data_IF_657221606529
#
_entry.id   IF_657221606529
#
_cell.length_a   1.000
_cell.length_b   1.000
_cell.length_c   1.000
_cell.angle_alpha   90.00
_cell.angle_beta   90.00
_cell.angle_gamma   90.00
#
_symmetry.space_group_name_H-M   'P 1'
#
loop_
_entity.id
_entity.type
_entity.pdbx_description
1 polymer ?
#
# COMPACT_ATOMS: atom_id res chain seq x y z
N UNK A 1 27.56 -1.13 -14.54
CA UNK A 1 27.46 0.59 -13.93
C UNK A 1 25.93 0.74 -14.54
N UNK A 2 25.27 1.64 -13.94
CA UNK A 2 24.04 2.35 -13.96
C UNK A 2 24.33 2.79 -15.60
N UNK A 3 23.41 3.56 -15.93
CA UNK A 3 23.32 5.07 -17.03
C UNK A 3 23.02 6.19 -16.39
N UNK A 4 22.88 7.31 -16.88
CA UNK A 4 22.82 8.32 -16.21
C UNK A 4 21.21 8.80 -16.80
N UNK A 5 20.35 8.85 -15.73
CA UNK A 5 19.18 9.63 -15.73
C UNK A 5 18.16 10.64 -15.21
N UNK A 6 17.35 10.67 -15.49
CA UNK A 6 16.77 12.38 -15.04
C UNK A 6 15.87 12.30 -13.95
N UNK A 7 15.41 10.62 -13.45
CA UNK A 7 14.46 10.58 -12.62
C UNK A 7 15.10 9.49 -11.70
N UNK A 8 14.88 9.62 -10.39
CA UNK A 8 15.25 8.46 -9.63
C UNK A 8 13.54 7.67 -8.93
N UNK A 9 12.99 7.14 -9.66
CA UNK A 9 12.26 6.26 -8.77
C UNK A 9 12.72 5.27 -7.73
N UNK A 10 11.70 5.44 -6.76
CA UNK A 10 12.11 4.54 -5.73
C UNK A 10 10.79 4.23 -4.81
N UNK A 11 10.16 2.73 -4.79
CA UNK A 11 9.63 2.26 -3.89
C UNK A 11 10.35 1.24 -2.79
N UNK A 12 10.55 1.68 -1.57
CA UNK A 12 11.71 0.98 -0.75
C UNK A 12 10.60 0.29 0.19
N UNK A 13 11.36 -0.87 0.95
CA UNK A 13 10.23 -1.43 1.98
C UNK A 13 10.86 -0.44 3.37
N UNK A 14 9.49 -0.03 4.03
CA UNK A 14 9.77 0.03 5.46
C UNK A 14 10.03 -0.61 6.66
N UNK A 15 11.29 -1.35 6.40
CA UNK A 15 11.84 -2.21 7.34
C UNK A 15 12.41 -0.85 8.22
N UNK A 16 12.64 -1.69 9.79
CA UNK A 16 13.05 -0.67 10.56
C UNK A 16 14.91 -0.41 10.43
N UNK A 17 14.75 1.11 10.12
CA UNK A 17 16.07 1.61 9.95
C UNK A 17 16.63 1.22 11.51
N UNK A 18 17.64 0.10 11.97
CA UNK A 18 18.09 -0.18 12.98
C UNK A 18 19.09 1.43 13.20
N UNK A 19 18.99 2.49 14.20
CA UNK A 19 19.10 3.40 14.23
C UNK A 19 20.39 2.74 15.48
N UNK A 20 20.90 1.54 15.83
CA UNK A 20 21.88 0.58 16.63
C UNK A 20 23.26 0.47 15.76
N UNK A 21 23.40 1.31 14.79
CA UNK A 21 24.30 1.10 14.06
C UNK A 21 25.09 2.90 14.57
N UNK A 22 26.42 2.32 15.03
CA UNK A 22 27.35 3.64 15.57
C UNK A 22 27.91 4.32 13.97
N UNK A 23 28.07 5.82 13.98
CA UNK A 23 28.76 6.01 12.97
C UNK A 23 29.93 5.48 12.30
N UNK A 24 29.88 4.48 11.69
CA UNK A 24 30.90 3.06 11.40
C UNK A 24 30.27 3.54 9.55
N UNK A 25 31.04 4.22 9.00
CA UNK A 25 30.49 4.46 7.14
C UNK A 25 30.62 2.73 6.77
N UNK A 26 29.58 2.83 6.02
CA UNK A 26 29.59 2.40 4.91
C UNK A 26 29.79 0.52 4.17
N UNK A 27 29.85 0.06 5.90
CA UNK A 27 30.47 -0.93 6.44
C UNK A 27 29.15 -2.13 6.89
N UNK A 28 28.09 -1.44 7.31
CA UNK A 28 27.14 -2.37 7.92
C UNK A 28 26.53 -3.74 6.88
N UNK A 29 27.34 -4.74 6.82
CA UNK A 29 26.76 -5.95 7.07
C UNK A 29 25.88 -6.18 7.63
N UNK A 30 24.52 -5.84 6.87
CA UNK A 30 22.80 -6.12 7.52
C UNK A 30 22.14 -6.08 6.21
N UNK A 31 20.56 -6.68 5.99
CA UNK A 31 19.43 -6.47 5.27
C UNK A 31 18.65 -5.49 5.80
N UNK A 32 19.31 -4.03 6.00
CA UNK A 32 18.51 -3.19 6.46
C UNK A 32 18.29 -1.93 5.65
N UNK A 33 19.09 -1.47 4.78
CA UNK A 33 19.18 -0.23 4.17
C UNK A 33 19.23 0.00 2.73
N UNK A 34 18.14 -0.21 2.30
CA UNK A 34 18.05 0.10 1.05
C UNK A 34 18.06 1.55 0.71
N UNK A 35 17.32 2.58 1.53
CA UNK A 35 17.33 3.46 1.26
C UNK A 35 18.85 4.36 1.30
N UNK A 36 19.95 3.94 2.20
CA UNK A 36 21.29 3.85 2.03
C UNK A 36 21.85 3.75 0.81
N UNK A 37 21.85 2.32 0.21
CA UNK A 37 21.63 1.88 -1.55
C UNK A 37 21.58 2.92 -2.00
N UNK A 38 20.35 3.39 -1.89
CA UNK A 38 19.93 4.50 -2.92
C UNK A 38 20.67 5.88 -2.58
N UNK A 39 20.63 6.27 -1.42
CA UNK A 39 21.69 7.33 -1.72
C UNK A 39 22.89 7.41 -2.22
N UNK A 40 23.41 5.67 -2.07
CA UNK A 40 24.77 5.68 -2.77
C UNK A 40 24.58 5.82 -4.22
N UNK A 41 23.24 5.83 -4.84
CA UNK A 41 22.97 5.71 -6.37
C UNK A 41 23.04 7.20 -6.73
N UNK A 42 22.35 7.78 -5.98
CA UNK A 42 21.83 9.34 -5.46
C UNK A 42 23.39 10.16 -5.36
N UNK A 43 24.42 9.60 -4.80
CA UNK A 43 25.22 10.71 -4.60
C UNK A 43 26.42 10.21 -5.58
N UNK A 44 26.13 8.86 -6.40
CA UNK A 44 26.85 8.73 -7.89
C UNK A 44 26.54 9.14 -8.68
N UNK A 45 24.92 9.31 -9.29
CA UNK A 45 24.57 9.82 -10.53
C UNK A 45 23.59 11.17 -10.45
N UNK A 46 23.34 11.54 -9.15
CA UNK A 46 22.92 13.03 -9.06
C UNK A 46 21.96 13.32 -9.86
N UNK A 47 20.87 12.44 -9.63
CA UNK A 47 20.02 12.83 -10.99
C UNK A 47 18.99 13.95 -9.82
N UNK A 48 18.39 14.52 -10.99
CA UNK A 48 18.02 16.16 -10.71
C UNK A 48 16.25 15.89 -9.80
N UNK A 49 15.65 15.10 -10.47
CA UNK A 49 14.66 14.50 -9.45
C UNK A 49 14.57 13.02 -9.15
N UNK A 50 13.85 13.06 -7.71
CA UNK A 50 13.44 12.07 -7.29
C UNK A 50 12.01 11.91 -7.01
N UNK A 51 11.67 10.61 -7.13
CA UNK A 51 10.05 10.23 -6.43
C UNK A 51 10.49 9.12 -5.62
N UNK A 52 9.93 9.25 -4.70
CA UNK A 52 9.99 8.09 -3.40
C UNK A 52 8.71 7.99 -3.16
N UNK A 53 8.46 6.72 -2.75
CA UNK A 53 7.12 5.91 -1.92
C UNK A 53 7.19 5.33 -0.75
N UNK A 54 6.38 5.45 -0.47
CA UNK A 54 6.39 4.19 1.50
C UNK A 54 4.89 3.97 2.06
N UNK A 55 4.97 3.58 2.54
CA UNK A 55 3.78 3.27 3.59
C UNK A 55 3.82 4.68 4.35
N UNK A 56 2.52 5.34 4.51
CA UNK A 56 1.70 5.90 5.63
C UNK A 56 2.68 6.19 7.06
N UNK A 57 3.05 4.89 7.21
CA UNK A 57 3.15 4.31 8.40
C UNK A 57 5.22 4.41 9.07
N UNK A 58 5.51 5.24 7.71
CA UNK A 58 7.20 5.37 7.82
C UNK A 58 7.21 7.27 8.55
N UNK A 59 5.82 7.81 8.30
CA UNK A 59 6.31 9.04 9.32
C UNK A 59 6.08 8.95 10.68
N UNK A 60 5.49 8.00 11.28
CA UNK A 60 5.28 8.04 12.15
C UNK A 60 6.60 6.74 13.42
N UNK A 61 6.59 5.98 12.47
CA UNK A 61 8.22 4.82 12.96
C UNK A 61 9.26 5.81 13.90
N UNK A 62 9.41 4.85 14.89
CA UNK A 62 10.11 5.47 16.02
C UNK A 62 10.18 7.30 16.49
N UNK A 63 8.77 7.29 16.66
CA UNK A 63 8.07 8.88 16.91
C UNK A 63 8.72 9.98 15.53
N UNK A 64 8.60 9.40 14.47
CA UNK A 64 8.72 10.34 13.83
C UNK A 64 10.81 10.08 12.96
N UNK A 65 11.09 9.79 14.12
CA UNK A 65 13.11 9.68 13.93
C UNK A 65 13.37 9.70 12.59
N UNK A 66 12.99 8.68 12.36
CA UNK A 66 13.54 7.94 11.06
C UNK A 66 13.42 8.85 9.93
N UNK A 67 12.15 9.60 9.58
CA UNK A 67 11.61 9.97 8.64
C UNK A 67 12.45 11.20 8.23
N UNK A 68 12.49 11.91 9.43
CA UNK A 68 13.27 13.19 10.00
C UNK A 68 14.92 12.81 9.81
N UNK A 69 15.51 11.64 9.64
CA UNK A 69 16.61 11.46 9.16
C UNK A 69 16.76 11.51 7.73
N UNK A 70 15.62 10.76 7.24
CA UNK A 70 15.41 10.82 5.68
C UNK A 70 15.61 11.45 5.09
N UNK A 71 14.75 12.59 5.26
CA UNK A 71 14.31 14.34 4.85
C UNK A 71 15.98 15.10 4.94
N UNK A 72 16.64 14.98 6.39
CA UNK A 72 17.92 15.35 6.49
C UNK A 72 18.95 14.73 5.27
N UNK A 73 19.24 13.67 4.92
CA UNK A 73 20.14 13.02 3.99
C UNK A 73 19.83 13.59 2.86
N UNK A 74 18.39 13.57 2.43
CA UNK A 74 18.12 13.90 1.11
C UNK A 74 18.33 15.32 0.92
N UNK A 75 17.80 16.36 2.25
CA UNK A 75 18.33 17.91 1.82
C UNK A 75 19.71 18.36 2.12
N UNK A 76 20.67 17.48 3.04
CA UNK A 76 22.06 17.49 2.79
C UNK A 76 22.70 17.54 1.49
N UNK A 77 22.34 16.22 0.39
CA UNK A 77 22.57 16.29 -1.24
C UNK A 77 22.53 17.21 -1.66
N UNK A 78 21.38 18.48 -1.26
CA UNK A 78 21.38 19.56 -1.96
C UNK A 78 19.82 19.20 -2.84
N UNK A 79 18.98 18.93 -2.63
CA UNK A 79 17.80 18.38 -2.84
C UNK A 79 16.49 19.25 -2.24
N UNK A 80 15.74 20.11 -2.92
CA UNK A 80 14.52 20.55 -2.13
C UNK A 80 13.85 19.25 -1.68
N UNK A 81 13.30 19.32 -0.83
CA UNK A 81 12.59 17.97 -0.70
C UNK A 81 11.15 18.42 -0.20
N UNK A 82 9.94 17.98 -0.60
CA UNK A 82 8.42 17.84 -0.25
C UNK A 82 7.46 16.57 -0.30
N UNK A 83 7.12 16.71 0.42
CA UNK A 83 6.37 15.48 0.83
C UNK A 83 5.10 15.60 1.32
N UNK A 84 4.04 14.68 0.65
CA UNK A 84 2.60 14.59 1.02
C UNK A 84 2.08 12.88 1.09
N UNK A 85 1.30 12.98 2.39
CA UNK A 85 0.31 11.26 2.84
C UNK A 85 -0.74 11.91 1.38
N UNK A 86 -0.82 10.95 0.75
CA UNK A 86 -1.80 10.78 -0.65
C UNK A 86 -2.45 9.89 -0.55
N UNK A 87 -3.91 9.62 -0.11
CA UNK A 87 -5.15 8.38 -0.32
C UNK A 87 -5.43 8.42 -1.57
N UNK A 88 -5.53 7.06 -2.35
CA UNK A 88 -6.15 6.97 -3.70
C UNK A 88 -7.33 6.83 -3.95
N UNK A 89 -8.19 6.92 -2.57
CA UNK A 89 -9.54 6.97 -2.95
C UNK A 89 -10.31 8.10 -3.44
N UNK A 90 -9.32 9.62 -3.50
CA UNK A 90 -9.29 10.83 -3.68
C UNK A 90 -8.91 11.37 -5.10
N UNK A 91 -8.23 9.84 -5.75
CA UNK A 91 -7.50 10.17 -7.02
C UNK A 91 -8.06 8.67 -8.42
N UNK A 92 -9.40 8.58 -8.13
CA UNK A 92 -10.54 7.94 -8.81
C UNK A 92 -10.53 6.55 -8.76
N UNK A 93 -9.93 6.20 -7.07
CA UNK A 93 -9.66 4.38 -7.16
C UNK A 93 -10.14 3.61 -6.17
N UNK A 94 -10.93 3.01 -6.09
CA UNK A 94 -11.78 2.51 -5.11
C UNK A 94 -11.57 1.40 -4.24
N UNK A 95 -10.34 2.21 -3.77
CA UNK A 95 -9.53 1.51 -2.82
C UNK A 95 -9.19 2.70 -1.83
N UNK A 96 -8.83 2.71 -0.63
CA UNK A 96 -8.31 3.36 0.07
C UNK A 96 -7.22 3.37 1.02
N UNK A 97 -6.07 3.34 0.00
CA UNK A 97 -4.79 2.97 -0.26
C UNK A 97 -3.68 4.88 0.59
N UNK A 98 -3.33 4.89 1.89
CA UNK A 98 -2.71 5.71 1.73
C UNK A 98 -1.20 5.88 1.57
N UNK A 99 -0.31 6.28 1.18
CA UNK A 99 0.91 6.43 1.05
C UNK A 99 1.38 7.68 0.92
N UNK A 100 3.08 7.71 1.51
CA UNK A 100 3.42 8.76 1.68
C UNK A 100 4.23 8.97 0.37
N UNK A 101 4.39 10.14 -0.14
CA UNK A 101 5.08 10.70 -1.68
C UNK A 101 6.38 11.53 -0.66
N UNK A 102 7.16 11.26 -1.87
CA UNK A 102 8.33 12.04 -1.30
C UNK A 102 9.42 12.40 -2.73
N UNK A 103 9.09 14.10 -3.07
CA UNK A 103 9.55 14.44 -3.96
C UNK A 103 10.88 15.37 -3.98
N UNK A 104 12.15 14.95 -4.30
CA UNK A 104 13.13 15.92 -4.25
C UNK A 104 13.43 16.38 -5.34
N UNK A 105 13.66 17.92 -5.59
CA UNK A 105 14.30 18.67 -6.57
C UNK A 105 15.54 19.24 -6.72
N UNK A 106 16.33 19.60 -7.85
CA UNK A 106 17.17 19.85 -7.69
C UNK A 106 17.17 21.61 -8.05
N UNK A 107 17.05 22.80 -8.38
CA UNK A 107 16.79 23.82 -8.41
C UNK A 107 15.50 24.14 -8.35
N UNK A 108 14.19 24.28 -9.00
CA UNK A 108 12.85 24.78 -8.52
C UNK A 108 12.17 23.99 -7.32
N UNK A 109 11.81 24.44 -6.70
CA UNK A 109 10.62 23.33 -5.79
C UNK A 109 9.59 22.81 -6.45
N UNK A 110 9.20 21.74 -6.14
CA UNK A 110 8.25 21.01 -6.25
C UNK A 110 6.92 21.07 -5.33
N UNK A 111 5.70 21.97 -5.87
CA UNK A 111 4.67 21.76 -5.33
C UNK A 111 3.40 20.55 -5.86
N UNK A 112 2.95 19.99 -4.58
CA UNK A 112 1.69 19.16 -4.79
C UNK A 112 0.60 19.60 -4.97
N UNK A 113 0.08 19.58 -6.03
CA UNK A 113 -1.25 20.22 -6.34
C UNK A 113 -2.45 19.45 -5.49
N UNK A 114 -3.77 20.10 -5.17
CA UNK A 114 -4.62 19.97 -4.73
C UNK A 114 -6.06 19.53 -5.51
N UNK A 115 -5.65 17.91 -5.54
CA UNK A 115 -6.67 17.63 -7.28
C UNK A 115 -7.27 16.47 -5.45
N UNK A 116 -8.96 16.73 -5.32
CA UNK A 116 -9.83 15.33 -5.30
C UNK A 116 -10.97 15.22 -6.04
N UNK A 117 -10.93 13.76 -6.52
CA UNK A 117 -12.07 13.51 -7.41
C UNK A 117 -13.37 12.92 -6.23
N UNK A 118 -14.23 12.96 -6.88
CA UNK A 118 -15.56 11.84 -5.68
C UNK A 118 -14.71 10.13 -6.07
N UNK A 119 -15.76 9.83 -4.97
CA UNK A 119 -15.33 8.50 -4.18
C UNK A 119 -15.81 7.56 -5.52
N UNK A 120 -14.91 6.18 -5.70
CA UNK A 120 -15.21 5.29 -7.23
C UNK A 120 -15.68 4.41 -5.93
N UNK A 121 -17.03 3.85 -5.71
CA UNK A 121 -17.52 2.90 -5.26
C UNK A 121 -16.69 1.70 -5.70
N UNK A 122 -16.45 0.39 -4.67
CA UNK A 122 -16.12 -1.16 -5.08
C UNK A 122 -17.16 -1.34 -5.96
N UNK A 123 -18.80 -1.53 -5.84
CA UNK A 123 -19.77 -1.70 -6.79
C UNK A 123 -19.07 -1.54 -8.35
N UNK A 124 -18.55 -0.56 -8.12
CA UNK A 124 -18.39 0.08 -9.89
C UNK A 124 -17.20 -0.92 -10.72
N UNK A 125 -16.88 -2.00 -9.85
CA UNK A 125 -15.76 -3.00 -10.37
C UNK A 125 -16.33 -4.19 -10.17
N UNK A 126 -17.28 -4.17 -9.46
CA UNK A 126 -17.55 -5.66 -8.58
C UNK A 126 -18.46 -6.53 -10.00
N UNK A 127 -18.02 -7.53 -10.17
CA UNK A 127 -18.54 -8.70 -11.20
C UNK A 127 -19.25 -9.36 -10.24
N UNK A 128 -20.94 -9.36 -10.26
CA UNK A 128 -21.84 -9.88 -9.57
C UNK A 128 -22.05 -11.59 -9.59
N UNK A 129 -21.37 -11.73 -10.97
CA UNK A 129 -21.75 -13.37 -11.36
C UNK A 129 -20.38 -14.37 -11.18
N UNK A 130 -19.39 -13.44 -10.89
CA UNK A 130 -17.92 -14.21 -10.61
C UNK A 130 -17.70 -13.91 -8.86
N UNK A 131 -16.63 -14.91 -8.50
CA UNK A 131 -16.17 -15.64 -7.30
C UNK A 131 -17.10 -16.35 -6.55
N UNK A 132 -16.58 -17.32 -5.73
CA UNK A 132 -17.47 -17.70 -5.07
C UNK A 132 -17.42 -17.05 -3.39
N UNK A 133 -18.72 -17.59 -3.05
CA UNK A 133 -18.98 -17.02 -1.39
C UNK A 133 -17.64 -18.15 -0.62
N UNK A 134 -17.53 -17.68 0.54
CA UNK A 134 -17.17 -17.67 1.69
C UNK A 134 -17.65 -18.76 2.52
N UNK A 135 -17.91 -19.86 2.68
CA UNK A 135 -18.32 -20.57 3.38
C UNK A 135 -17.41 -20.67 4.95
N UNK A 136 -17.74 -19.59 5.77
CA UNK A 136 -16.53 -19.79 6.94
C UNK A 136 -17.57 -19.60 8.20
N UNK A 137 -18.71 -20.69 8.20
CA UNK A 137 -19.59 -20.32 9.37
C UNK A 137 -19.42 -21.55 10.42
N UNK A 138 -18.64 -22.74 9.94
CA UNK A 138 -17.89 -23.51 10.99
C UNK A 138 -17.51 -22.63 11.73
N UNK A 139 -16.44 -22.26 11.34
CA UNK A 139 -15.28 -21.68 12.13
C UNK A 139 -15.47 -20.30 13.19
N UNK A 140 -16.19 -19.69 11.90
CA UNK A 140 -16.22 -18.32 12.14
C UNK A 140 -17.64 -18.00 12.32
N UNK A 141 -18.20 -16.35 13.67
CA UNK A 141 -19.35 -16.14 13.90
C UNK A 141 -19.05 -14.51 13.25
N UNK A 142 -20.04 -14.00 12.85
CA UNK A 142 -20.32 -12.65 12.10
C UNK A 142 -20.92 -11.99 13.37
N UNK A 143 -20.21 -10.89 13.80
CA UNK A 143 -20.66 -9.65 14.69
C UNK A 143 -20.65 -8.42 13.66
N UNK A 144 -21.69 -8.02 14.11
CA UNK A 144 -21.59 -6.10 13.73
C UNK A 144 -20.56 -5.29 13.34
N UNK A 145 -19.78 -5.08 12.47
CA UNK A 145 -18.75 -3.88 12.79
C UNK A 145 -18.84 -2.73 13.30
N UNK A 146 -17.74 -2.11 14.03
CA UNK A 146 -18.12 -1.23 14.76
C UNK A 146 -18.53 -0.20 13.94
N UNK A 147 -19.83 1.22 13.21
CA UNK A 147 -19.77 2.08 12.53
C UNK A 147 -18.77 2.89 12.67
N UNK A 148 -17.54 2.34 11.99
CA UNK A 148 -16.12 3.41 11.99
C UNK A 148 -16.24 3.57 10.77
N UNK A 149 -15.34 4.84 10.51
CA UNK A 149 -14.80 5.44 9.08
C UNK A 149 -14.37 4.39 8.28
N UNK A 150 -14.71 3.10 8.18
CA UNK A 150 -14.06 2.03 7.77
C UNK A 150 -15.34 1.85 7.01
N UNK A 151 -15.71 1.38 6.04
CA UNK A 151 -16.96 0.87 5.27
C UNK A 151 -17.03 -0.79 5.80
N UNK A 152 -16.62 -0.92 6.83
CA UNK A 152 -16.78 -2.71 7.31
C UNK A 152 -18.05 -2.28 8.17
N UNK A 153 -18.88 -3.85 7.55
CA UNK A 153 -20.48 -4.31 7.60
C UNK A 153 -20.52 -4.60 8.66
N UNK A 154 -19.01 -5.93 8.90
CA UNK A 154 -19.13 -7.01 9.96
C UNK A 154 -17.65 -7.45 10.20
N UNK A 155 -17.65 -7.70 11.32
CA UNK A 155 -16.04 -8.85 11.42
C UNK A 155 -16.60 -10.34 11.48
N UNK A 156 -15.16 -11.26 10.89
CA UNK A 156 -15.51 -12.72 11.66
C UNK A 156 -14.71 -12.63 12.86
N UNK A 157 -15.11 -13.61 13.77
CA UNK A 157 -14.94 -13.83 14.85
C UNK A 157 -14.52 -15.22 14.76
N UNK A 158 -13.77 -15.83 15.80
CA UNK A 158 -13.26 -17.77 15.64
C UNK A 158 -14.05 -17.91 16.75
N UNK A 159 -14.87 -18.56 17.03
CA UNK A 159 -15.71 -19.15 17.62
C UNK A 159 -15.08 -19.83 18.81
N UNK A 160 -13.65 -20.45 18.56
CA UNK A 160 -12.89 -21.12 19.82
C UNK A 160 -11.85 -20.18 20.25
N UNK A 161 -11.61 -19.42 19.34
CA UNK A 161 -10.82 -18.15 19.99
C UNK A 161 -11.38 -16.58 20.62
N UNK A 162 -12.15 -17.04 20.27
CA UNK A 162 -12.67 -15.29 20.56
C UNK A 162 -11.64 -14.29 20.38
N UNK A 163 -11.13 -14.23 18.81
CA UNK A 163 -10.90 -13.38 18.05
C UNK A 163 -11.43 -13.53 17.01
N UNK A 164 -10.60 -11.81 16.31
CA UNK A 164 -11.23 -11.52 15.25
C UNK A 164 -10.73 -9.82 14.99
N UNK A 165 -11.16 -9.44 13.97
CA UNK A 165 -11.12 -8.44 13.31
C UNK A 165 -9.87 -7.56 12.82
N UNK A 166 -8.59 -8.95 11.55
CA UNK A 166 -7.99 -8.40 11.07
C UNK A 166 -8.70 -8.44 9.87
N UNK A 167 -7.64 -7.29 8.88
CA UNK A 167 -8.23 -6.89 7.83
C UNK A 167 -8.32 -8.62 6.94
N UNK A 168 -8.12 -9.43 6.85
CA UNK A 168 -8.88 -10.43 6.10
C UNK A 168 -9.66 -11.59 6.97
N UNK A 169 -10.57 -10.77 7.94
CA UNK A 169 -11.36 -11.27 9.01
C UNK A 169 -12.72 -10.04 9.11
N UNK A 170 -12.18 -9.10 8.23
CA UNK A 170 -13.26 -8.07 7.71
C UNK A 170 -14.03 -8.08 7.01
N UNK A 171 -15.67 -7.76 6.73
CA UNK A 171 -16.60 -7.60 6.09
C UNK A 171 -16.69 -6.48 5.38
N UNK A 172 -16.50 -5.71 4.14
CA UNK A 172 -17.06 -4.73 3.88
C UNK A 172 -18.05 -4.55 2.71
N UNK A 173 -18.80 -3.03 2.90
CA UNK A 173 -20.15 -3.38 1.86
C UNK A 173 -19.16 -2.59 0.41
N UNK A 174 -19.67 -2.65 0.03
CA UNK A 174 -19.56 -2.29 -1.55
C UNK A 174 -19.72 -0.73 -2.33
N UNK A 175 -20.98 -0.16 -1.54
CA UNK A 175 -20.85 1.36 -2.02
C UNK A 175 -20.00 2.58 -1.94
N UNK A 176 -18.85 1.89 -1.24
CA UNK A 176 -18.18 2.62 -1.27
C UNK A 176 -16.39 2.24 -1.65
N UNK A 177 -15.79 3.44 -1.07
CA UNK A 177 -14.07 2.84 -1.21
C UNK A 177 -14.33 1.11 -0.63
N UNK A 178 -12.99 0.58 -1.02
CA UNK A 178 -12.66 -0.62 -0.53
C UNK A 178 -11.31 -0.36 0.67
N UNK A 179 -11.02 -1.64 1.56
CA UNK A 179 -9.61 -1.89 1.78
C UNK A 179 -8.62 -1.48 1.34
N UNK A 180 -7.46 -1.46 1.75
CA UNK A 180 -5.96 -1.68 1.39
C UNK A 180 -5.94 -2.87 0.61
N UNK A 181 -5.56 -3.38 -0.37
CA UNK A 181 -4.97 -4.64 -1.04
C UNK A 181 -3.72 -4.85 -0.21
N UNK A 182 -3.58 -5.82 0.60
CA UNK A 182 -2.26 -5.95 1.03
C UNK A 182 -1.27 -7.31 0.53
N UNK A 183 0.15 -6.96 0.74
CA UNK A 183 0.79 -8.16 0.18
C UNK A 183 0.72 -9.50 0.97
N UNK A 184 0.16 -9.57 2.27
CA UNK A 184 0.29 -10.20 3.00
C UNK A 184 -0.89 -10.12 4.17
N UNK A 185 -1.83 -10.85 3.98
CA UNK A 185 -2.60 -10.67 5.64
C UNK A 185 -3.17 -12.21 5.99
N UNK A 186 -3.65 -12.36 7.08
CA UNK A 186 -4.41 -13.45 7.24
C UNK A 186 -5.57 -13.54 7.77
N UNK A 187 -6.48 -14.58 7.56
CA UNK A 187 -7.64 -14.93 7.63
C UNK A 187 -8.71 -15.34 5.92
N UNK A 188 -9.67 -15.36 6.45
CA UNK A 188 -10.24 -16.07 5.19
C UNK A 188 -10.22 -15.24 4.19
N UNK A 189 -10.71 -13.68 4.57
CA UNK A 189 -10.37 -12.70 3.53
C UNK A 189 -9.02 -12.20 3.05
N UNK A 190 -8.07 -13.14 3.18
CA UNK A 190 -6.74 -12.67 2.85
C UNK A 190 -6.48 -11.36 2.64
N UNK A 191 -5.80 -11.25 1.76
CA UNK A 191 -4.96 -9.70 1.05
C UNK A 191 -5.85 -8.84 0.84
N UNK A 192 -7.51 -9.22 0.57
CA UNK A 192 -8.51 -8.33 -0.35
C UNK A 192 -9.42 -7.55 0.72
N UNK A 193 -9.01 -8.36 2.04
CA UNK A 193 -10.66 -8.25 2.62
C UNK A 193 -11.84 -9.15 2.27
N UNK A 194 -12.66 -9.08 2.79
CA UNK A 194 -14.01 -9.96 2.56
C UNK A 194 -15.00 -8.42 1.94
N UNK A 195 -15.91 -9.31 1.17
CA UNK A 195 -16.66 -7.94 0.42
C UNK A 195 -18.53 -8.44 0.74
N UNK A 196 -19.55 -7.66 1.29
CA UNK A 196 -20.77 -8.36 0.84
C UNK A 196 -21.68 -7.45 -0.46
N UNK A 197 -21.27 -8.43 -1.87
CA UNK A 197 -22.01 -8.62 -2.36
C UNK A 197 -23.40 -9.12 -2.89
N UNK A 198 -24.48 -8.47 -2.25
CA UNK A 198 -25.81 -9.06 -2.39
C UNK A 198 -25.92 -10.00 -1.35
N UNK A 199 -25.73 -9.94 -0.23
CA UNK A 199 -25.33 -11.03 0.65
C UNK A 199 -24.57 -12.17 0.63
N UNK A 200 -23.93 -12.35 -0.35
CA UNK A 200 -22.83 -13.43 -0.40
C UNK A 200 -21.33 -12.52 -0.28
N UNK A 201 -20.86 -13.21 0.90
CA UNK A 201 -19.81 -12.77 1.68
C UNK A 201 -18.38 -13.49 0.92
N UNK A 202 -17.94 -12.50 -0.09
CA UNK A 202 -16.57 -12.90 -0.92
C UNK A 202 -15.61 -12.62 -0.84
N UNK A 203 -14.46 -12.75 -1.20
CA UNK A 203 -13.06 -12.22 -1.60
C UNK A 203 -13.60 -11.63 -2.91
N UNK A 204 -12.46 -10.44 -3.78
CA UNK A 204 -12.34 -9.58 -4.09
C UNK A 204 -11.35 -10.94 -5.91
N UNK A 205 -12.31 -11.05 -6.36
CA UNK A 205 -11.48 -11.70 -7.62
C UNK A 205 -10.05 -11.19 -8.38
N UNK A 206 -8.95 -11.54 -9.15
CA UNK A 206 -8.43 -11.43 -9.42
C UNK A 206 -8.62 -10.31 -10.37
N UNK A 207 -9.37 -9.94 -11.12
CA UNK A 207 -10.06 -9.06 -12.28
C UNK A 207 -10.16 -7.57 -11.35
N UNK A 208 -11.01 -8.01 -10.49
CA UNK A 208 -11.60 -6.51 -9.84
C UNK A 208 -10.40 -6.77 -8.77
N UNK A 209 -9.71 -7.03 -8.25
CA UNK A 209 -8.52 -6.74 -7.55
C UNK A 209 -7.51 -5.71 -8.54
N UNK A 210 -7.06 -5.65 -9.65
CA UNK A 210 -6.47 -5.25 -10.59
C UNK A 210 -6.96 -3.80 -10.84
N UNK A 211 -8.43 -3.71 -10.79
CA UNK A 211 -9.39 -2.59 -11.09
C UNK A 211 -9.37 -1.84 -9.75
N UNK A 212 -8.78 -2.68 -8.21
CA UNK A 212 -8.73 -1.56 -7.06
C UNK A 212 -7.55 -0.83 -7.43
N UNK A 213 -6.47 -1.29 -8.17
CA UNK A 213 -5.10 -0.43 -8.91
C UNK A 213 -5.29 -0.01 -10.17
N UNK A 214 -7.07 0.50 -10.49
CA UNK A 214 -6.94 1.26 -11.75
C UNK A 214 -6.42 0.93 -13.02
N UNK A 215 -5.70 -0.79 -12.75
CA UNK A 215 -5.47 -1.43 -14.26
C UNK A 215 -6.79 -1.60 -15.16
N UNK A 216 -6.40 -1.43 -16.11
CA UNK A 216 -7.22 -2.25 -17.33
C UNK A 216 -8.11 -3.37 -17.43
N UNK A 217 -9.12 -3.18 -17.35
CA UNK A 217 -9.97 -4.56 -17.55
C UNK A 217 -9.10 -5.42 -19.02
N UNK A 218 -8.43 -4.58 -19.50
CA UNK A 218 -7.64 -5.90 -20.37
C UNK A 218 -6.29 -6.23 -20.33
N UNK A 219 -6.19 -5.90 -18.88
CA UNK A 219 -4.12 -5.76 -18.39
C UNK A 219 -4.03 -7.48 -18.49
N UNK A 220 -3.08 -8.04 -19.03
CA UNK A 220 -2.69 -9.16 -19.56
C UNK A 220 -1.70 -10.08 -18.37
N UNK A 221 -2.70 -11.00 -17.19
CA UNK A 221 -1.59 -11.50 -16.08
C UNK A 221 -1.86 -12.69 -16.00
N UNK A 222 -1.99 -13.60 -17.45
CA UNK A 222 -2.17 -14.85 -17.09
C UNK A 222 -0.95 -15.89 -17.31
N UNK A 223 0.47 -15.18 -17.51
CA UNK A 223 1.45 -15.53 -17.61
C UNK A 223 1.52 -15.72 -15.93
N UNK A 224 1.17 -15.37 -15.41
CA UNK A 224 1.45 -15.52 -13.61
C UNK A 224 0.51 -16.82 -13.06
N UNK A 225 1.43 -18.38 -12.92
CA UNK A 225 0.89 -18.96 -12.61
C UNK A 225 0.05 -19.60 -11.48
N UNK A 226 -0.15 -18.18 -10.08
CA UNK A 226 -0.60 -18.17 -9.29
C UNK A 226 -1.40 -17.06 -8.65
N UNK A 227 -3.02 -17.52 -8.22
CA UNK A 227 -3.24 -16.36 -7.67
C UNK A 227 -2.90 -15.66 -6.74
N UNK A 228 -2.09 -16.48 -5.82
CA UNK A 228 -1.55 -15.33 -4.57
C UNK A 228 -0.54 -15.06 -5.03
N UNK A 229 0.10 -15.50 -5.85
CA UNK A 229 1.44 -14.45 -5.95
C UNK A 229 1.10 -13.07 -6.83
N UNK A 230 0.42 -13.00 -7.69
CA UNK A 230 -0.58 -11.69 -8.25
C UNK A 230 -0.96 -10.91 -7.12
N UNK A 231 -1.70 -10.98 -6.53
CA UNK A 231 -2.11 -10.92 -5.35
C UNK A 231 -1.22 -9.94 -4.17
N UNK A 232 0.38 -10.93 -4.02
CA UNK A 232 1.07 -10.24 -3.43
C UNK A 232 1.61 -9.07 -4.30
N UNK A 233 1.79 -9.16 -5.59
CA UNK A 233 2.63 -8.50 -6.37
C UNK A 233 2.00 -6.92 -6.33
N UNK A 234 0.30 -6.86 -6.30
CA UNK A 234 -0.70 -6.36 -6.23
C UNK A 234 -0.49 -5.11 -5.13
N UNK A 235 -0.57 -6.39 -3.81
CA UNK A 235 -0.27 -5.53 -2.27
C UNK A 235 1.11 -5.14 -1.99
N UNK A 236 2.13 -4.83 -2.85
CA UNK A 236 3.70 -4.71 -2.75
C UNK A 236 3.50 -2.75 -3.95
N UNK A 237 2.61 -3.27 -4.80
CA UNK A 237 2.47 -2.15 -5.96
C UNK A 237 1.87 -0.77 -5.62
N UNK A 238 2.28 0.37 -6.55
CA UNK A 238 2.06 1.73 -6.21
C UNK A 238 0.54 1.76 -6.82
N UNK A 239 -0.25 2.35 -6.16
CA UNK A 239 -1.20 3.17 -7.02
C UNK A 239 -1.34 4.28 -7.51
#
# INVERSE_FOLDING_TARGET
>A
TLPDFDILCAGFPCQPFSIAGKKEGFACKGKGNLFYSMLRIIDCKQPPVLLLENVKHLCTIHGGRTFSTMLCELKARGYHVEHKVIDSKHHNCPQSRQRIYIVCTKGSRYAFRHTQHPIVPVSAIIDRDAGAPIDSTEKYSLEAGAPSKSMMKYKLVHKETKKGGRQGERVYGIDSYGATVCASSGGPGGKTGLYDVNGAIRTLTISETLQMFTFDTTYKYSTLRSPKKMLFYLGNSIV
#
